data_IF_366921117931
#
_entry.id   IF_366921117931
#
_cell.length_a   1.000
_cell.length_b   1.000
_cell.length_c   1.000
_cell.angle_alpha   90.00
_cell.angle_beta   90.00
_cell.angle_gamma   90.00
#
_symmetry.space_group_name_H-M   'P 1'
#
loop_
_entity.id
_entity.type
_entity.pdbx_description
1 polymer ?
#
# COMPACT_ATOMS: atom_id res chain seq x y z
N UNK A 1 3.35 -15.25 -9.69
CA UNK A 1 2.65 -14.17 -9.51
C UNK A 1 1.72 -13.50 -10.54
N UNK A 2 2.48 -14.08 -12.02
CA UNK A 2 1.12 -14.11 -13.06
C UNK A 2 0.06 -14.00 -12.79
N UNK A 3 -0.73 -15.08 -11.98
CA UNK A 3 -2.35 -15.44 -12.30
C UNK A 3 -2.81 -15.24 -10.74
N UNK A 4 -2.43 -14.33 -10.23
CA UNK A 4 -2.87 -14.04 -8.84
C UNK A 4 -3.80 -13.46 -8.34
N UNK A 5 -4.66 -12.15 -9.45
CA UNK A 5 -6.04 -11.54 -9.60
C UNK A 5 -6.84 -12.88 -10.30
N UNK A 6 -6.80 -13.45 -11.01
CA UNK A 6 -7.60 -15.11 -11.30
C UNK A 6 -7.62 -15.82 -10.15
N UNK A 7 -6.65 -16.08 -9.70
CA UNK A 7 -7.13 -16.88 -8.33
C UNK A 7 -7.10 -17.15 -7.57
N UNK A 8 -6.96 -15.48 -7.21
CA UNK A 8 -7.83 -14.73 -5.92
C UNK A 8 -9.54 -14.33 -6.07
N UNK A 9 -9.69 -14.22 -6.94
CA UNK A 9 -11.19 -14.10 -7.49
C UNK A 9 -11.86 -15.38 -7.61
N UNK A 10 -10.88 -16.50 -8.12
CA UNK A 10 -11.75 -17.93 -7.77
C UNK A 10 -11.56 -18.77 -6.32
N UNK A 11 -10.90 -18.23 -5.70
CA UNK A 11 -10.83 -18.30 -4.41
C UNK A 11 -11.99 -18.19 -3.76
N UNK A 12 -12.32 -16.56 -4.00
CA UNK A 12 -13.62 -16.04 -3.28
C UNK A 12 -15.01 -16.46 -3.60
N UNK A 13 -14.89 -16.97 -4.93
CA UNK A 13 -15.89 -17.34 -5.98
C UNK A 13 -16.79 -18.35 -5.08
N UNK A 14 -15.30 -19.91 -4.96
CA UNK A 14 -15.68 -20.39 -3.93
C UNK A 14 -15.29 -21.00 -2.80
N UNK A 15 -16.16 -19.62 -2.14
CA UNK A 15 -15.69 -19.52 -0.48
C UNK A 15 -14.68 -20.05 0.13
N UNK A 16 -13.44 -20.26 -0.76
CA UNK A 16 -12.48 -20.88 -0.35
C UNK A 16 -11.63 -20.01 1.26
N UNK A 17 -11.00 -20.63 2.18
CA UNK A 17 -10.43 -19.99 3.23
C UNK A 17 -9.10 -20.24 2.66
N UNK A 18 -8.15 -19.15 2.41
CA UNK A 18 -7.09 -19.14 2.53
C UNK A 18 -5.92 -18.30 2.72
N UNK A 19 -4.48 -18.86 2.43
CA UNK A 19 -3.28 -18.30 3.56
C UNK A 19 -2.57 -18.02 1.59
N UNK A 20 -2.16 -17.26 1.07
CA UNK A 20 -1.78 -17.30 -0.35
C UNK A 20 -0.68 -16.15 -0.74
N UNK A 21 0.69 -16.43 -0.98
CA UNK A 21 1.57 -15.71 -0.93
C UNK A 21 1.69 -14.67 -2.33
N UNK A 22 1.81 -13.36 -2.31
CA UNK A 22 1.80 -12.55 -3.34
C UNK A 22 2.47 -11.93 -3.27
N UNK A 23 2.83 -10.47 -4.61
CA UNK A 23 3.49 -9.37 -4.48
C UNK A 23 2.67 -8.80 -3.55
N UNK A 24 3.77 -7.61 -2.90
CA UNK A 24 2.91 -6.71 -1.91
C UNK A 24 2.06 -5.86 -2.73
N UNK A 25 2.67 -5.24 -3.92
CA UNK A 25 1.95 -4.22 -5.12
C UNK A 25 0.75 -4.87 -5.51
N UNK A 26 0.01 -6.03 -5.10
CA UNK A 26 -1.31 -6.57 -5.71
C UNK A 26 -2.25 -5.58 -4.70
N UNK A 27 -1.77 -4.76 -3.22
CA UNK A 27 -2.84 -3.95 -2.90
C UNK A 27 -2.98 -2.80 -4.06
N UNK A 28 -2.42 -2.49 -4.63
CA UNK A 28 -2.64 -1.39 -5.59
C UNK A 28 -3.44 -2.32 -7.37
N UNK A 29 -3.87 -3.01 -7.22
CA UNK A 29 -4.41 -3.77 -7.97
C UNK A 29 -6.26 -3.44 -7.84
N UNK A 30 -7.13 -2.47 -8.74
CA UNK A 30 -8.14 -2.35 -8.69
C UNK A 30 -9.11 -2.99 -7.38
N UNK A 31 -9.03 -4.54 -8.36
CA UNK A 31 -10.09 -5.97 -7.94
C UNK A 31 -9.66 -6.28 -6.71
N UNK A 32 -8.33 -6.25 -6.58
CA UNK A 32 -7.58 -7.01 -5.20
C UNK A 32 -8.09 -6.14 -4.30
N UNK A 33 -7.69 -4.54 -4.09
CA UNK A 33 -8.02 -3.64 -3.36
C UNK A 33 -9.61 -3.56 -2.76
N UNK A 34 -10.13 -3.52 -3.70
CA UNK A 34 -11.92 -3.37 -3.23
C UNK A 34 -12.14 -4.78 -2.23
N UNK A 35 -11.75 -6.02 -2.54
CA UNK A 35 -11.60 -6.85 -1.34
C UNK A 35 -11.27 -6.61 -0.11
N UNK A 36 -10.08 -6.07 -0.15
CA UNK A 36 -9.24 -5.35 1.45
C UNK A 36 -9.98 -3.89 1.63
N UNK A 37 -10.29 -2.99 1.00
CA UNK A 37 -11.31 -1.86 1.25
C UNK A 37 -12.35 -2.55 1.91
N UNK A 38 -13.46 -3.31 1.30
CA UNK A 38 -14.11 -4.71 2.12
C UNK A 38 -14.86 -5.20 3.18
N UNK A 39 -13.25 -5.36 3.46
CA UNK A 39 -12.63 -6.46 4.64
C UNK A 39 -13.22 -7.54 4.54
N UNK A 40 -12.92 -8.27 3.28
CA UNK A 40 -13.47 -9.72 2.59
C UNK A 40 -11.66 -10.52 2.73
N UNK A 41 -10.47 -9.90 2.19
CA UNK A 41 -9.37 -10.26 2.35
C UNK A 41 -8.51 -9.06 3.32
N UNK A 42 -7.26 -9.94 3.72
CA UNK A 42 -6.30 -8.86 3.66
C UNK A 42 -5.12 -9.13 4.65
N UNK A 43 -4.01 -8.27 4.90
CA UNK A 43 -2.61 -9.33 4.80
C UNK A 43 -2.33 -10.00 6.01
N UNK A 44 -1.72 -11.11 5.69
CA UNK A 44 -1.19 -12.14 6.84
C UNK A 44 -0.56 -11.38 8.26
N UNK A 45 -0.62 -12.23 8.96
CA UNK A 45 0.23 -11.53 10.12
C UNK A 45 1.87 -11.17 9.95
N UNK A 46 2.46 -12.18 9.30
CA UNK A 46 3.86 -11.08 8.75
C UNK A 46 4.05 -9.80 8.37
N UNK A 47 4.78 -9.02 9.02
CA UNK A 47 5.05 -7.87 7.92
C UNK A 47 4.89 -7.54 6.83
N UNK A 48 4.81 -6.46 6.36
CA UNK A 48 4.92 -6.21 4.28
C UNK A 48 6.37 -5.93 4.45
N UNK A 49 7.15 -5.45 5.39
CA UNK A 49 8.74 -4.93 5.01
C UNK A 49 10.03 -6.48 5.38
N UNK A 50 10.85 -6.12 4.78
CA UNK A 50 11.82 -7.01 5.06
C UNK A 50 12.19 -8.04 4.41
N UNK A 51 11.01 -8.52 3.11
CA UNK A 51 10.72 -9.65 2.42
C UNK A 51 10.55 -10.73 3.10
N UNK A 52 11.03 -12.53 2.25
CA UNK A 52 10.81 -13.15 2.81
C UNK A 52 12.12 -14.07 2.58
N UNK A 53 12.32 -14.90 4.02
CA UNK A 53 13.34 -15.79 3.40
C UNK A 53 13.09 -17.23 3.38
N UNK A 54 13.44 -17.33 2.29
CA UNK A 54 12.86 -19.05 1.58
C UNK A 54 14.23 -20.35 1.25
N UNK A 55 13.76 -21.16 1.50
CA UNK A 55 15.07 -22.52 1.19
C UNK A 55 14.71 -22.45 -0.35
N UNK A 56 15.82 -22.64 -0.55
CA UNK A 56 16.39 -22.80 -2.12
C UNK A 56 16.82 -24.34 -2.11
N UNK A 57 16.23 -25.15 -3.18
CA UNK A 57 16.98 -26.47 -3.59
C UNK A 57 18.11 -26.42 -4.22
N UNK A 58 18.81 -27.21 -3.69
CA UNK A 58 20.20 -27.66 -3.87
C UNK A 58 20.64 -27.41 -5.24
N UNK A 59 19.63 -27.25 -6.25
CA UNK A 59 19.73 -27.39 -8.22
C UNK A 59 19.34 -25.98 -8.59
N UNK A 60 19.29 -24.98 -7.73
CA UNK A 60 18.72 -23.29 -8.14
C UNK A 60 20.21 -22.41 -7.75
N UNK A 61 20.98 -22.36 -9.14
CA UNK A 61 22.00 -21.29 -8.74
C UNK A 61 21.74 -20.50 -8.21
N UNK A 62 22.27 -19.73 -7.19
CA UNK A 62 21.74 -18.54 -6.42
C UNK A 62 23.19 -17.82 -6.28
N UNK A 63 24.11 -17.55 -7.14
CA UNK A 63 25.32 -16.76 -6.65
C UNK A 63 25.07 -15.75 -7.16
N UNK A 64 24.22 -15.64 -7.80
CA UNK A 64 23.94 -13.81 -7.90
C UNK A 64 23.24 -13.06 -7.08
N UNK A 65 23.18 -13.72 -5.60
CA UNK A 65 21.78 -13.20 -4.53
C UNK A 65 22.25 -13.42 -3.61
N UNK A 66 22.35 -12.42 -2.75
CA UNK A 66 22.06 -12.81 -0.88
C UNK A 66 22.09 -13.71 -0.60
N UNK A 67 22.44 -14.86 -0.42
CA UNK A 67 22.31 -16.28 0.25
C UNK A 67 22.67 -16.09 1.88
N UNK A 68 22.22 -16.67 2.56
CA UNK A 68 22.45 -16.92 3.65
C UNK A 68 22.22 -19.08 4.46
N UNK A 69 22.54 -19.37 5.57
CA UNK A 69 22.87 -20.68 5.87
C UNK A 69 21.77 -20.59 6.83
N UNK A 70 20.72 -21.09 7.08
CA UNK A 70 19.86 -21.44 8.62
C UNK A 70 20.40 -22.03 9.55
N UNK A 71 19.93 -22.45 10.70
CA UNK A 71 20.36 -22.97 11.80
C UNK A 71 19.97 -24.55 11.07
N UNK A 72 19.54 -25.30 10.58
CA UNK A 72 19.47 -26.47 9.84
C UNK A 72 20.50 -26.60 8.38
N UNK A 73 21.80 -25.72 8.18
CA UNK A 73 22.56 -26.03 7.34
C UNK A 73 22.12 -25.81 5.34
N UNK A 74 20.56 -25.23 5.82
CA UNK A 74 20.12 -25.11 4.07
C UNK A 74 20.27 -23.86 3.85
N UNK A 75 20.56 -23.70 2.55
CA UNK A 75 20.83 -22.30 1.98
C UNK A 75 19.48 -21.46 1.93
N UNK A 76 19.32 -20.25 2.21
CA UNK A 76 18.35 -19.29 2.25
C UNK A 76 18.17 -18.05 1.09
N UNK A 77 17.51 -17.44 0.85
CA UNK A 77 17.71 -16.52 -0.25
C UNK A 77 16.80 -15.20 0.76
N UNK A 78 16.37 -14.10 0.81
CA UNK A 78 15.54 -12.95 0.82
C UNK A 78 14.93 -12.94 -0.47
N UNK A 79 13.57 -12.97 -0.72
CA UNK A 79 12.85 -12.44 -1.95
C UNK A 79 12.00 -11.47 -1.12
N UNK A 80 12.35 -10.32 -1.61
CA UNK A 80 11.78 -8.59 -1.22
C UNK A 80 10.49 -8.94 -2.65
N UNK A 81 9.47 -8.01 -1.60
CA UNK A 81 8.61 -7.67 -2.11
C UNK A 81 7.33 -8.56 -2.22
N UNK A 82 7.81 -9.40 -1.55
CA UNK A 82 6.11 -10.77 -1.33
C UNK A 82 5.47 -10.43 0.13
N UNK A 83 4.28 -10.72 0.28
CA UNK A 83 3.55 -10.89 1.67
C UNK A 83 2.63 -12.13 1.23
N UNK A 84 2.26 -11.93 2.45
CA UNK A 84 0.71 -13.17 2.78
C UNK A 84 -0.44 -12.34 2.69
N UNK A 85 -1.32 -12.92 1.70
CA UNK A 85 -2.42 -12.40 1.95
C UNK A 85 -3.90 -13.58 2.48
N UNK A 86 -4.48 -13.53 3.38
CA UNK A 86 -5.34 -14.06 4.01
C UNK A 86 -7.00 -14.09 3.95
N UNK A 87 -8.09 -14.81 3.97
CA UNK A 87 -9.61 -14.44 4.70
C UNK A 87 -10.32 -15.00 6.13
N UNK A 88 -8.82 -15.89 6.32
CA UNK A 88 -8.25 -16.08 7.84
C UNK A 88 -8.37 -14.99 9.01
N UNK A 89 -9.40 -14.56 9.79
CA UNK A 89 -8.83 -14.13 11.00
C UNK A 89 -7.60 -14.26 12.01
N UNK A 90 -7.32 -13.11 12.23
CA UNK A 90 -5.73 -12.93 13.46
C UNK A 90 -5.64 -12.11 14.12
N UNK A 91 -5.29 -11.82 15.35
CA UNK A 91 -5.41 -10.82 16.37
C UNK A 91 -4.89 -9.99 15.84
N UNK A 92 -3.65 -9.80 15.05
CA UNK A 92 -3.26 -8.68 14.25
C UNK A 92 -4.20 -7.66 13.68
N UNK A 93 -4.91 -7.95 13.27
CA UNK A 93 -5.73 -7.24 12.72
C UNK A 93 -6.44 -6.25 13.50
N UNK A 94 -6.93 -6.65 14.80
CA UNK A 94 -7.43 -6.02 15.76
C UNK A 94 -6.79 -5.52 16.54
N UNK A 95 -5.23 -5.33 16.42
CA UNK A 95 -4.65 -4.24 17.15
C UNK A 95 -5.03 -3.30 16.61
N UNK A 96 -4.48 -2.13 17.84
CA UNK A 96 -4.72 -0.76 17.98
C UNK A 96 -3.96 -0.04 17.51
N UNK A 97 -3.46 0.84 16.35
CA UNK A 97 -2.43 1.68 16.01
C UNK A 97 -2.23 2.95 16.93
N UNK A 98 -1.17 2.47 17.80
CA UNK A 98 -1.02 3.80 18.70
C UNK A 98 -0.10 5.33 18.05
N UNK A 99 -1.15 6.00 17.73
CA UNK A 99 -0.97 7.40 17.46
C UNK A 99 -0.73 8.43 18.66
N UNK A 100 0.47 9.01 18.35
CA UNK A 100 1.02 9.79 18.83
C UNK A 100 1.06 11.40 18.55
N UNK A 101 1.25 11.45 17.36
CA UNK A 101 1.33 12.90 16.26
C UNK A 101 0.20 13.50 16.94
N UNK A 102 0.30 15.14 16.69
CA UNK A 102 -0.70 16.19 16.14
C UNK A 102 -0.51 16.30 15.27
N UNK A 103 -1.50 16.94 14.15
CA UNK A 103 -1.91 17.69 13.15
C UNK A 103 -1.23 18.96 13.36
N UNK A 104 -0.39 19.40 12.06
CA UNK A 104 0.07 20.30 12.29
C UNK A 104 0.46 20.53 10.48
N UNK A 105 -0.22 21.94 9.96
CA UNK A 105 -0.34 22.16 8.36
C UNK A 105 1.11 22.28 7.90
N UNK A 106 2.19 22.39 8.35
CA UNK A 106 3.53 22.73 8.08
C UNK A 106 4.18 21.28 7.68
N UNK A 107 3.94 20.24 8.72
CA UNK A 107 4.38 18.69 8.19
C UNK A 107 3.11 18.21 7.76
N UNK A 108 2.39 18.34 6.99
CA UNK A 108 1.06 17.41 6.42
C UNK A 108 0.78 18.30 4.99
N UNK A 109 1.71 17.75 3.58
CA UNK A 109 1.24 18.97 2.85
C UNK A 109 -0.19 18.33 2.01
N UNK A 110 -0.97 19.27 1.72
CA UNK A 110 -2.23 18.66 1.46
C UNK A 110 -2.07 18.26 -0.41
N UNK A 111 -2.67 17.61 -1.32
CA UNK A 111 -2.84 17.11 -2.56
C UNK A 111 -3.81 18.67 -3.24
N UNK A 112 -2.90 18.57 -4.32
CA UNK A 112 -3.55 19.55 -5.25
C UNK A 112 -4.74 19.31 -5.97
N UNK A 113 -4.96 18.43 -6.03
CA UNK A 113 -5.76 17.34 -6.85
C UNK A 113 -7.04 16.46 -5.82
N UNK A 114 -7.30 16.94 -4.83
CA UNK A 114 -8.04 15.75 -3.60
C UNK A 114 -7.98 16.44 -2.18
N UNK A 115 -9.03 16.37 -1.82
CA UNK A 115 -9.11 16.88 -0.43
C UNK A 115 -8.42 16.37 0.44
N UNK A 116 -7.66 15.84 0.82
CA UNK A 116 -6.63 14.94 1.54
C UNK A 116 -5.30 15.49 1.84
N UNK A 117 -5.07 15.28 3.03
CA UNK A 117 -3.39 15.54 3.76
C UNK A 117 -2.43 14.48 2.99
N UNK A 118 -0.73 14.34 2.80
CA UNK A 118 0.00 13.39 2.43
C UNK A 118 0.55 12.89 4.31
N UNK A 119 0.64 11.56 4.44
CA UNK A 119 1.18 11.35 5.31
C UNK A 119 2.17 10.08 4.91
N UNK A 120 3.87 10.43 5.02
CA UNK A 120 4.58 9.89 4.55
C UNK A 120 4.82 8.50 5.34
N UNK A 121 4.53 8.43 6.86
CA UNK A 121 4.72 7.16 7.49
C UNK A 121 3.86 7.11 8.22
N UNK A 122 3.40 5.56 8.23
CA UNK A 122 2.03 5.25 8.88
C UNK A 122 2.63 5.51 10.50
N UNK A 123 3.64 5.54 11.23
CA UNK A 123 3.96 6.22 12.61
C UNK A 123 3.86 7.58 12.42
N UNK A 124 3.23 8.23 11.50
CA UNK A 124 3.03 9.66 11.04
C UNK A 124 1.72 10.57 11.53
N UNK A 125 0.81 9.31 11.18
CA UNK A 125 -0.90 9.89 11.29
C UNK A 125 -1.12 10.42 12.61
N UNK A 126 -2.20 11.90 12.40
CA UNK A 126 -1.97 12.32 13.48
C UNK A 126 -3.45 11.77 13.80
N UNK A 127 -3.19 11.85 15.18
CA UNK A 127 -4.56 11.70 16.19
C UNK A 127 -6.00 12.47 16.05
N UNK A 128 -5.74 13.58 16.00
CA UNK A 128 -6.40 14.78 16.18
C UNK A 128 -6.72 15.70 14.48
N UNK A 129 -6.39 14.39 13.54
CA UNK A 129 -7.23 14.74 12.03
C UNK A 129 -8.63 14.39 11.76
N UNK A 130 -9.27 14.66 11.80
CA UNK A 130 -10.35 14.63 11.21
C UNK A 130 -10.95 14.33 9.64
N UNK A 131 -10.01 14.77 8.65
CA UNK A 131 -10.41 14.54 7.22
C UNK A 131 -9.07 13.37 7.05
N UNK A 132 -9.54 13.19 5.27
CA UNK A 132 -8.81 12.52 5.18
C UNK A 132 -7.32 12.30 4.88
N UNK A 133 -6.65 11.20 5.29
CA UNK A 133 -4.99 11.04 4.89
C UNK A 133 -4.77 10.23 4.06
N UNK A 134 -3.97 10.36 2.84
CA UNK A 134 -3.16 9.75 1.95
C UNK A 134 -2.00 8.95 2.67
N UNK A 135 -2.09 7.56 3.27
CA UNK A 135 -1.13 7.18 3.29
C UNK A 135 -0.43 5.97 2.93
N UNK A 136 1.11 5.35 3.12
CA UNK A 136 2.03 4.65 2.22
C UNK A 136 0.85 3.12 2.39
N UNK A 137 0.79 2.47 1.22
CA UNK A 137 0.44 1.03 1.02
C UNK A 137 1.37 -0.31 2.26
N UNK A 138 1.84 0.25 2.89
CA UNK A 138 2.30 -0.77 3.95
C UNK A 138 1.70 0.20 5.01
N UNK A 139 0.71 1.00 5.06
CA UNK A 139 -0.64 1.16 6.16
C UNK A 139 -1.20 -0.40 6.21
N UNK A 140 -1.59 -1.25 5.44
CA UNK A 140 -2.18 -2.44 5.10
C UNK A 140 -1.81 -3.34 6.37
N UNK A 141 -0.62 -3.21 6.80
CA UNK A 141 0.49 -3.84 7.76
C UNK A 141 -0.33 -3.72 9.24
N UNK A 142 -1.00 -2.53 9.12
CA UNK A 142 -1.37 -2.31 10.83
C UNK A 142 -3.19 -1.66 10.78
N UNK A 143 -3.36 -2.11 9.68
CA UNK A 143 -5.08 -1.44 9.43
C UNK A 143 -6.05 -2.36 10.33
N UNK A 144 -6.25 -1.19 11.11
CA UNK A 144 -7.51 -1.97 12.05
C UNK A 144 -8.91 -1.14 11.73
N UNK A 145 -9.95 -2.09 10.78
CA UNK A 145 -11.02 -1.76 10.69
C UNK A 145 -12.23 -1.14 11.83
N UNK A 146 -11.63 -0.93 12.77
CA UNK A 146 -12.55 -0.37 14.03
C UNK A 146 -11.85 0.63 14.02
N UNK A 147 -10.59 1.23 13.53
CA UNK A 147 -10.07 2.34 13.96
C UNK A 147 -10.14 3.31 12.70
N UNK A 148 -9.86 2.82 11.54
CA UNK A 148 -10.12 3.49 10.62
C UNK A 148 -10.76 2.96 9.56
N UNK A 149 -11.09 4.32 8.98
CA UNK A 149 -12.36 4.02 7.22
C UNK A 149 -10.95 4.18 6.28
N UNK A 150 -11.02 2.56 5.06
CA UNK A 150 -10.63 2.89 3.59
C UNK A 150 -11.79 3.71 3.14
N UNK A 151 -11.24 5.34 2.30
CA UNK A 151 -12.25 5.87 1.35
C UNK A 151 -11.73 5.33 0.07
N UNK A 152 -10.22 4.92 -0.31
CA UNK A 152 -10.04 4.64 -1.96
C UNK A 152 -8.28 4.46 -1.71
N UNK A 153 -8.10 4.57 -3.23
CA UNK A 153 -6.69 4.05 -3.42
C UNK A 153 -6.51 5.15 -4.53
N UNK A 154 -5.43 6.24 -4.26
CA UNK A 154 -4.99 7.49 -4.91
C UNK A 154 -4.05 7.31 -5.80
N UNK A 155 -4.26 6.21 -7.05
CA UNK A 155 -3.26 6.46 -8.27
C UNK A 155 -4.74 5.57 -9.15
N UNK A 156 -4.08 6.65 -10.70
CA UNK A 156 -4.21 6.27 -11.94
C UNK A 156 -6.10 6.00 -12.12
N UNK A 157 -6.62 4.93 -12.40
CA UNK A 157 -7.88 4.88 -12.58
C UNK A 157 -8.67 4.57 -11.32
N UNK A 158 -7.97 4.22 -10.24
CA UNK A 158 -8.70 4.02 -8.64
C UNK A 158 -8.99 5.92 -7.98
N UNK A 159 -8.14 6.30 -8.34
CA UNK A 159 -7.99 7.72 -7.67
C UNK A 159 -9.20 8.51 -9.01
N UNK A 160 -9.10 8.08 -9.70
CA UNK A 160 -10.45 8.80 -10.64
C UNK A 160 -11.86 8.25 -10.26
N UNK A 161 -11.96 7.28 -10.15
CA UNK A 161 -13.53 6.10 -9.41
C UNK A 161 -13.42 6.59 -7.95
N UNK A 162 -12.70 7.62 -7.65
CA UNK A 162 -13.00 7.89 -5.97
C UNK A 162 -13.01 9.03 -5.84
N UNK A 163 -12.92 9.94 -7.30
CA UNK A 163 -12.88 11.84 -7.54
C UNK A 163 -11.69 12.62 -7.51
N UNK A 164 -10.60 11.88 -7.45
CA UNK A 164 -9.28 12.69 -7.55
C UNK A 164 -9.65 13.48 -8.95
N UNK A 165 -9.02 14.69 -8.77
CA UNK A 165 -9.20 15.54 -9.67
C UNK A 165 -7.93 15.46 -11.39
N UNK A 166 -8.43 15.80 -12.35
CA UNK A 166 -6.86 15.60 -13.45
C UNK A 166 -5.88 16.89 -13.01
N UNK A 167 -4.67 16.38 -13.35
CA UNK A 167 -3.47 17.36 -13.23
C UNK A 167 -3.84 19.03 -13.38
N UNK A 168 -3.41 19.92 -12.73
CA UNK A 168 -3.96 21.33 -13.30
C UNK A 168 -2.45 21.22 -14.70
N UNK A 169 -3.23 22.29 -15.88
CA UNK A 169 -2.85 21.83 -17.06
C UNK A 169 -0.78 22.51 -16.69
N UNK A 170 -0.94 23.47 -16.16
CA UNK A 170 0.75 23.90 -16.03
C UNK A 170 1.72 23.21 -14.86
N UNK A 171 0.78 22.01 -13.91
CA UNK A 171 1.74 21.29 -13.25
C UNK A 171 1.64 20.12 -13.88
N UNK A 172 1.04 19.20 -15.00
CA UNK A 172 1.17 18.51 -15.62
C UNK A 172 2.18 19.00 -17.15
N UNK A 173 2.47 19.95 -17.68
CA UNK A 173 3.27 20.39 -18.21
C UNK A 173 4.48 20.37 -17.96
N UNK A 174 4.88 20.63 -16.56
CA UNK A 174 5.51 21.10 -15.86
C UNK A 174 6.91 20.05 -15.26
N UNK A 175 5.77 18.59 -14.92
CA UNK A 175 6.15 17.39 -14.57
C UNK A 175 6.44 16.73 -16.21
N UNK A 176 5.77 16.71 -17.38
CA UNK A 176 6.76 16.02 -18.65
C UNK A 176 7.46 16.94 -18.84
N UNK A 177 7.31 18.16 -19.04
CA UNK A 177 8.71 18.97 -19.70
C UNK A 177 10.21 18.95 -18.84
N UNK A 178 10.05 19.30 -18.06
CA UNK A 178 10.72 20.23 -16.82
C UNK A 178 11.13 18.69 -16.17
N UNK A 179 10.64 18.01 -15.82
CA UNK A 179 10.99 16.90 -14.56
C UNK A 179 10.99 15.91 -15.53
N UNK A 180 10.61 15.51 -16.58
CA UNK A 180 10.68 14.29 -17.65
C UNK A 180 9.92 13.05 -16.67
N UNK A 181 9.07 13.50 -16.39
CA UNK A 181 8.82 12.62 -15.24
C UNK A 181 6.62 12.17 -16.34
N UNK A 182 6.14 10.84 -15.76
CA UNK A 182 4.89 10.51 -15.94
C UNK A 182 4.01 11.77 -15.41
N UNK A 183 3.15 11.93 -15.84
CA UNK A 183 1.67 12.60 -15.14
C UNK A 183 0.64 12.10 -15.79
N UNK A 184 0.33 10.99 -14.83
CA UNK A 184 -0.98 10.05 -14.83
C UNK A 184 -2.17 10.67 -14.64
N UNK A 185 -3.50 10.89 -14.80
CA UNK A 185 -4.71 11.46 -14.36
C UNK A 185 -5.20 10.65 -13.29
N UNK A 186 -5.15 11.02 -11.94
CA UNK A 186 -5.76 9.73 -11.30
C UNK A 186 -4.67 9.38 -10.26
N UNK A 187 -3.30 10.05 -10.27
CA UNK A 187 -2.47 9.82 -9.19
C UNK A 187 -2.46 11.27 -8.42
N UNK A 188 -2.74 10.94 -6.94
CA UNK A 188 -2.50 11.92 -5.98
C UNK A 188 -1.29 12.80 -6.39
N UNK A 189 -1.09 13.93 -6.35
CA UNK A 189 0.47 15.28 -6.49
C UNK A 189 -0.26 16.11 -5.51
N UNK A 190 1.38 16.59 -4.83
CA UNK A 190 1.17 18.25 -4.06
C UNK A 190 2.29 18.50 -4.67
N UNK A 191 2.61 19.88 -4.31
CA UNK A 191 3.52 20.87 -4.41
C UNK A 191 4.73 20.79 -3.12
N UNK A 192 5.82 20.99 -3.52
CA UNK A 192 6.77 21.14 -2.48
C UNK A 192 7.68 22.17 -3.24
N UNK A 193 8.20 23.51 -2.28
CA UNK A 193 8.33 24.16 -3.24
C UNK A 193 7.96 24.70 -4.40
N UNK A 194 8.90 24.41 -5.33
CA UNK A 194 8.25 24.66 -6.87
C UNK A 194 8.11 23.40 -7.59
N UNK A 195 8.06 22.55 -6.89
CA UNK A 195 8.31 20.77 -7.33
C UNK A 195 6.74 20.34 -7.20
N UNK A 196 6.57 19.84 -9.00
CA UNK A 196 5.52 18.27 -8.48
C UNK A 196 5.95 17.60 -8.06
N UNK A 197 5.57 17.04 -6.68
CA UNK A 197 5.78 15.68 -5.98
C UNK A 197 4.61 14.52 -6.47
N UNK A 198 4.44 13.54 -7.05
CA UNK A 198 3.88 12.65 -6.83
C UNK A 198 4.60 11.33 -5.94
N UNK A 199 3.54 10.85 -5.14
CA UNK A 199 3.92 9.91 -4.14
C UNK A 199 3.97 8.82 -4.50
N UNK A 200 4.28 7.62 -4.18
CA UNK A 200 4.00 5.71 -4.50
C UNK A 200 2.69 5.97 -4.46
N UNK A 201 1.83 4.87 -4.85
CA UNK A 201 0.37 5.02 -4.31
C UNK A 201 0.40 5.22 -2.75
N UNK A 202 -0.75 6.10 -2.89
CA UNK A 202 -1.00 6.02 -1.63
C UNK A 202 -2.84 5.45 -1.44
N UNK A 203 -2.90 4.64 0.04
CA UNK A 203 -4.38 4.20 0.59
C UNK A 203 -5.05 5.32 1.06
N UNK A 204 -5.95 6.23 0.96
CA UNK A 204 -6.84 7.37 1.24
C UNK A 204 -7.61 6.45 2.78
N UNK A 205 -7.56 7.41 3.92
CA UNK A 205 -8.00 6.92 5.07
C UNK A 205 -9.03 7.86 5.82
N UNK A 206 -9.66 7.52 6.77
CA UNK A 206 -10.12 8.55 7.47
C UNK A 206 -9.88 7.51 8.93
N UNK A 207 -9.92 8.89 10.28
CA UNK A 207 -9.80 8.05 11.68
C UNK A 207 -11.30 8.51 11.96
N UNK A 208 -11.77 7.05 12.43
CA UNK A 208 -13.09 6.96 13.03
C UNK A 208 -13.57 7.63 14.28
N UNK A 209 -12.86 8.29 15.16
CA UNK A 209 -13.13 8.20 16.22
C UNK A 209 -12.54 7.74 17.42
#
# INVERSE_FOLDING_TARGET
FSMFREYIAQLMEYKKSFIVMGNKNAITYKEFFSLLKNNEVWVGYTTLNGGRWMIIPDDIDATSKKTKTNEWGQTIINVAGVCWFTNLDHNKRHEELILYRKYDPSLYPAYENYDAINVDKVTEIPIDYTGIMGVPITFMDKYNPDQFEIIGLGISNSGIDIGVQPYKPEHKKYRKEVQKRGAVDGDLYMMVGNEVVVPYARILIKNKG
#
